data_IF_957873341981
#
_entry.id   IF_957873341981
#
_cell.length_a   1.000
_cell.length_b   1.000
_cell.length_c   1.000
_cell.angle_alpha   90.00
_cell.angle_beta   90.00
_cell.angle_gamma   90.00
#
_symmetry.space_group_name_H-M   'P 1'
#
loop_
_entity.id
_entity.type
_entity.pdbx_description
1 polymer ?
#
# COMPACT_ATOMS: atom_id res chain seq x y z
N UNK A 1 5.80 -9.48 -42.85
CA UNK A 1 4.64 -9.31 -42.30
C UNK A 1 4.46 -8.67 -40.95
N UNK A 2 3.34 -7.33 -41.14
CA UNK A 2 3.80 -5.76 -40.29
C UNK A 2 3.30 -6.88 -38.78
N UNK A 3 4.11 -6.34 -38.00
CA UNK A 3 2.89 -6.37 -36.20
C UNK A 3 3.28 -4.85 -35.60
N UNK A 4 1.75 -4.24 -35.89
CA UNK A 4 1.47 -2.92 -35.32
C UNK A 4 0.12 -2.97 -34.09
N UNK A 5 0.41 -2.47 -32.83
CA UNK A 5 -0.66 -1.54 -32.44
C UNK A 5 -0.29 -1.69 -30.72
N UNK A 6 0.38 -0.73 -30.46
CA UNK A 6 0.22 -0.25 -29.02
C UNK A 6 -0.36 0.42 -28.70
N UNK A 7 -1.85 0.47 -28.29
CA UNK A 7 -2.41 1.36 -27.91
C UNK A 7 -2.78 2.49 -26.42
N UNK A 8 -2.05 3.40 -25.95
CA UNK A 8 -1.56 3.98 -25.47
C UNK A 8 -2.85 4.56 -25.04
N UNK A 9 -3.70 4.69 -23.61
CA UNK A 9 -5.11 5.44 -23.69
C UNK A 9 -4.44 6.45 -22.53
N UNK A 10 -4.83 7.63 -22.99
CA UNK A 10 -4.71 9.23 -21.93
C UNK A 10 -6.60 9.09 -22.02
N UNK A 11 -6.52 9.56 -20.64
CA UNK A 11 -7.68 10.15 -20.29
C UNK A 11 -7.64 11.41 -19.58
N UNK A 12 -8.98 12.28 -19.65
CA UNK A 12 -8.73 13.92 -19.61
C UNK A 12 -9.71 13.85 -18.53
N UNK A 13 -8.69 15.26 -17.40
CA UNK A 13 -9.58 15.59 -16.44
C UNK A 13 -10.54 16.84 -16.22
N UNK A 14 -12.14 16.81 -15.34
CA UNK A 14 -12.82 17.83 -15.31
C UNK A 14 -12.36 18.34 -14.03
N UNK A 15 -12.56 19.40 -13.92
CA UNK A 15 -12.41 21.17 -13.01
C UNK A 15 -13.32 20.39 -11.54
N UNK A 16 -12.70 20.92 -10.53
CA UNK A 16 -13.53 21.45 -9.09
C UNK A 16 -13.83 22.70 -9.32
N UNK A 17 -15.73 22.81 -8.70
CA UNK A 17 -15.77 24.15 -8.24
C UNK A 17 -16.13 24.12 -6.18
N UNK A 18 -15.13 25.34 -5.80
CA UNK A 18 -15.04 25.53 -4.37
C UNK A 18 -16.49 26.61 -3.88
N UNK A 19 -17.11 26.59 -3.14
CA UNK A 19 -18.04 27.12 -2.79
C UNK A 19 -17.08 27.87 -1.08
N UNK A 20 -16.76 29.27 -0.99
CA UNK A 20 -16.72 29.77 0.06
C UNK A 20 -17.94 29.96 0.94
N UNK A 21 -17.90 30.04 2.25
CA UNK A 21 -18.57 30.78 3.30
C UNK A 21 -17.79 30.90 4.43
N UNK A 22 -17.92 32.12 4.30
CA UNK A 22 -17.16 33.35 5.75
C UNK A 22 -17.94 33.88 6.52
N UNK A 23 -17.89 33.67 7.94
CA UNK A 23 -18.59 33.98 8.97
C UNK A 23 -17.73 34.69 9.91
N UNK A 24 -17.61 36.40 10.25
CA UNK A 24 -17.47 36.49 11.79
C UNK A 24 -18.25 38.25 12.11
N UNK A 25 -19.06 37.55 13.02
CA UNK A 25 -19.47 38.36 14.28
C UNK A 25 -17.59 39.37 14.51
N UNK A 26 -17.44 40.89 15.35
CA UNK A 26 -18.71 41.11 16.06
C UNK A 26 -17.35 41.48 17.23
N UNK A 27 -17.23 43.28 16.83
CA UNK A 27 -16.11 43.61 18.40
C UNK A 27 -16.54 43.80 19.86
N UNK A 28 -15.41 43.27 20.65
CA UNK A 28 -15.33 44.17 21.82
C UNK A 28 -14.21 43.99 22.26
N UNK A 29 -13.43 45.32 22.49
CA UNK A 29 -12.23 44.85 23.43
C UNK A 29 -12.12 46.52 24.51
N UNK A 30 -12.11 45.50 25.89
CA UNK A 30 -12.12 46.62 27.06
C UNK A 30 -10.84 46.29 27.68
N UNK A 31 -10.29 47.50 27.96
CA UNK A 31 -8.61 47.67 28.65
C UNK A 31 -8.93 47.76 30.07
N UNK A 32 -7.38 47.83 30.81
CA UNK A 32 -7.00 48.37 32.12
C UNK A 32 -6.80 47.69 33.18
N UNK A 33 -5.70 48.01 34.26
CA UNK A 33 -4.57 48.87 34.41
C UNK A 33 -3.78 48.35 34.40
N UNK A 34 -2.29 49.24 34.23
CA UNK A 34 -1.47 48.33 35.03
C UNK A 34 -0.70 48.63 36.59
N UNK A 35 -0.66 47.53 36.68
CA UNK A 35 0.39 47.59 38.38
C UNK A 35 1.88 47.42 38.14
N UNK A 36 2.68 48.04 38.77
CA UNK A 36 4.15 48.24 38.27
C UNK A 36 4.91 46.95 39.10
N UNK A 37 5.27 46.10 38.75
CA UNK A 37 6.30 45.30 39.65
C UNK A 37 7.57 45.35 39.46
N UNK A 38 8.56 45.44 40.53
CA UNK A 38 10.08 45.78 40.50
C UNK A 38 10.86 44.36 39.60
N UNK A 39 12.03 45.15 39.08
CA UNK A 39 12.56 44.25 38.23
C UNK A 39 13.60 43.02 39.68
N UNK A 40 13.44 41.70 39.15
CA UNK A 40 14.20 40.83 39.55
C UNK A 40 15.15 40.70 38.47
N UNK A 41 16.74 40.30 38.38
CA UNK A 41 17.71 40.15 38.01
C UNK A 41 16.96 38.52 36.95
N UNK A 42 16.75 38.92 35.92
CA UNK A 42 16.54 38.25 34.99
C UNK A 42 17.81 37.04 34.79
N UNK A 43 17.34 35.54 35.26
CA UNK A 43 17.93 34.34 34.93
C UNK A 43 18.20 34.23 33.05
N UNK A 44 19.22 34.43 33.23
CA UNK A 44 19.58 33.99 31.55
C UNK A 44 18.93 32.95 30.88
N UNK A 45 17.88 33.01 29.87
CA UNK A 45 17.57 32.17 29.57
C UNK A 45 18.55 31.31 28.35
N UNK A 46 18.46 30.38 28.95
CA UNK A 46 18.78 29.46 27.89
C UNK A 46 18.15 29.20 26.72
N UNK A 47 18.13 30.16 25.48
CA UNK A 47 17.08 29.83 24.43
C UNK A 47 17.62 28.30 23.67
N UNK A 48 18.68 27.08 24.40
CA UNK A 48 18.91 26.10 23.51
C UNK A 48 17.23 25.23 23.97
N UNK A 49 16.53 25.66 22.81
CA UNK A 49 15.54 24.62 22.68
C UNK A 49 16.14 23.65 22.28
N UNK A 50 16.38 22.33 22.69
CA UNK A 50 16.36 21.33 21.90
C UNK A 50 15.18 20.99 21.34
N UNK A 51 15.47 21.37 19.76
CA UNK A 51 13.99 20.48 19.09
C UNK A 51 14.01 19.14 19.24
N UNK A 52 12.38 19.89 19.59
CA UNK A 52 11.81 18.13 19.97
C UNK A 52 11.63 17.50 18.49
N UNK A 53 12.21 16.25 18.58
CA UNK A 53 12.55 15.43 17.87
C UNK A 53 10.61 15.24 16.80
N UNK A 54 11.42 15.87 15.50
CA UNK A 54 9.99 16.24 14.87
C UNK A 54 9.85 14.64 14.30
N UNK A 55 8.65 14.16 14.74
CA UNK A 55 8.13 12.86 14.15
C UNK A 55 7.82 13.48 13.04
N UNK A 56 8.45 13.09 12.03
CA UNK A 56 7.93 13.17 10.61
C UNK A 56 6.31 12.83 11.06
N UNK A 57 5.21 13.44 10.68
CA UNK A 57 3.90 12.90 11.01
C UNK A 57 3.58 12.04 9.46
N UNK A 58 3.01 10.42 9.70
CA UNK A 58 3.11 9.39 8.61
C UNK A 58 2.01 10.13 7.81
N UNK A 59 1.84 10.55 6.49
CA UNK A 59 1.29 10.65 5.70
C UNK A 59 0.10 9.85 5.22
N UNK A 60 -1.60 10.34 5.95
CA UNK A 60 -1.89 8.78 5.90
C UNK A 60 -2.38 8.67 4.27
N UNK A 61 -2.38 9.62 3.23
CA UNK A 61 -2.78 9.04 2.06
C UNK A 61 -1.40 8.15 1.47
N UNK A 62 -0.15 8.70 1.44
CA UNK A 62 1.16 7.40 1.30
C UNK A 62 0.78 6.63 2.00
N UNK A 63 0.96 6.42 3.51
CA UNK A 63 0.20 5.17 4.12
C UNK A 63 -0.56 4.13 3.27
N UNK A 64 -1.91 4.87 2.90
CA UNK A 64 -2.87 3.75 2.69
C UNK A 64 -2.43 3.39 0.90
N UNK A 65 -1.86 4.09 -0.10
CA UNK A 65 -0.91 3.62 -1.26
C UNK A 65 -0.52 2.95 -0.77
N UNK A 66 0.87 2.90 0.19
CA UNK A 66 1.77 1.89 0.39
C UNK A 66 1.61 0.64 0.70
N UNK A 67 0.21 0.22 1.23
CA UNK A 67 -0.62 -0.94 1.58
C UNK A 67 -1.57 -1.35 0.37
N UNK A 68 -1.49 -0.07 -0.34
CA UNK A 68 -2.46 -0.90 -1.94
C UNK A 68 -1.62 -1.19 -2.60
N UNK A 69 0.10 -0.74 -3.26
CA UNK A 69 0.78 -1.42 -3.54
C UNK A 69 1.40 -3.18 -3.38
N UNK A 70 1.41 -2.23 -1.73
CA UNK A 70 2.19 -4.05 -1.17
C UNK A 70 0.88 -5.02 -1.58
N UNK A 71 -0.23 -4.79 -1.37
CA UNK A 71 -1.45 -5.91 -1.81
C UNK A 71 -1.31 -6.63 -3.08
N UNK A 72 -1.23 -5.42 -4.14
CA UNK A 72 -0.90 -5.77 -6.00
C UNK A 72 -0.08 -7.00 -5.70
N UNK A 73 1.09 -6.48 -5.11
CA UNK A 73 2.59 -7.09 -5.22
C UNK A 73 2.26 -8.69 -4.39
N UNK A 74 1.85 -8.65 -3.27
CA UNK A 74 1.26 -9.79 -2.78
C UNK A 74 0.55 -11.02 -3.32
N UNK A 75 -0.93 -10.08 -3.74
CA UNK A 75 -1.83 -11.07 -4.26
C UNK A 75 -1.12 -11.47 -5.85
N UNK A 76 -0.32 -10.93 -6.92
CA UNK A 76 0.66 -11.29 -7.62
C UNK A 76 1.52 -12.46 -7.55
N UNK A 77 2.04 -12.42 -6.35
CA UNK A 77 2.94 -13.29 -6.67
C UNK A 77 2.59 -14.86 -6.12
N UNK A 78 1.29 -14.40 -4.96
CA UNK A 78 0.22 -15.73 -4.20
C UNK A 78 -0.14 -16.46 -5.62
N UNK A 79 -0.78 -15.67 -6.58
CA UNK A 79 -1.29 -16.38 -7.88
C UNK A 79 -0.36 -16.89 -8.84
N UNK A 80 0.61 -16.71 -8.74
CA UNK A 80 1.67 -16.96 -9.87
C UNK A 80 2.49 -16.15 -10.61
N UNK A 81 2.28 -14.66 -10.34
CA UNK A 81 3.14 -13.28 -11.02
C UNK A 81 4.36 -13.61 -10.39
N UNK A 82 5.27 -12.36 -11.28
CA UNK A 82 6.37 -12.03 -10.93
C UNK A 82 6.26 -10.40 -10.64
N UNK A 83 6.72 -9.83 -9.54
CA UNK A 83 6.81 -8.65 -9.22
C UNK A 83 8.15 -7.84 -9.62
N UNK A 84 8.13 -7.15 -10.78
CA UNK A 84 9.13 -6.59 -11.35
C UNK A 84 9.79 -5.18 -10.76
N UNK A 85 8.57 -4.72 -10.09
CA UNK A 85 8.53 -3.49 -9.00
C UNK A 85 7.35 -3.15 -8.84
N UNK A 86 7.53 -2.34 -7.47
CA UNK A 86 6.49 -1.73 -6.93
C UNK A 86 7.21 -0.30 -5.94
N UNK A 87 6.41 1.08 -6.19
CA UNK A 87 7.24 1.84 -6.23
C UNK A 87 5.95 3.13 -5.29
N UNK A 88 6.31 3.98 -4.74
CA UNK A 88 5.54 5.46 -4.53
C UNK A 88 6.55 6.68 -5.19
N UNK A 89 5.28 7.49 -5.99
CA UNK A 89 6.30 8.44 -6.51
C UNK A 89 6.24 9.62 -5.09
N UNK A 90 7.37 10.78 -5.22
CA UNK A 90 7.57 12.01 -5.04
C UNK A 90 5.83 12.05 -4.56
N UNK A 91 5.62 12.95 -3.47
CA UNK A 91 3.96 13.76 -3.33
C UNK A 91 4.42 14.97 -4.56
N UNK A 92 5.03 15.28 -4.80
CA UNK A 92 5.17 16.94 -5.98
C UNK A 92 4.94 16.16 -7.45
N UNK A 93 4.25 14.93 -7.91
CA UNK A 93 3.80 14.74 -9.09
C UNK A 93 2.16 15.08 -9.13
N UNK A 94 1.74 15.91 -9.50
CA UNK A 94 -0.23 15.33 -9.48
C UNK A 94 -0.77 15.20 -10.53
N UNK A 95 0.54 14.77 -11.72
CA UNK A 95 0.00 13.99 -13.02
C UNK A 95 0.04 12.40 -12.25
N UNK A 96 0.77 11.85 -11.42
CA UNK A 96 0.84 10.73 -11.11
C UNK A 96 -0.05 9.53 -10.78
N UNK A 97 -0.43 8.42 -10.27
CA UNK A 97 -1.15 7.82 -9.62
C UNK A 97 -0.92 8.11 -8.16
N UNK A 98 0.24 8.24 -7.87
CA UNK A 98 1.29 8.02 -6.28
C UNK A 98 1.93 7.02 -6.56
N UNK A 99 1.54 6.35 -7.16
CA UNK A 99 2.55 4.66 -7.29
C UNK A 99 2.23 3.76 -8.32
N UNK A 100 2.63 3.01 -8.10
CA UNK A 100 3.13 1.41 -9.26
C UNK A 100 3.29 0.24 -8.76
N UNK A 101 2.67 -0.85 -9.11
CA UNK A 101 2.84 -2.43 -8.94
C UNK A 101 2.99 -2.49 -10.50
N UNK A 102 4.08 -3.29 -10.93
CA UNK A 102 4.57 -4.14 -12.47
C UNK A 102 4.58 -5.56 -11.91
N UNK A 103 4.20 -6.28 -12.70
CA UNK A 103 4.15 -7.74 -12.72
C UNK A 103 4.20 -8.26 -14.09
N UNK A 104 4.57 -9.23 -14.48
CA UNK A 104 5.49 -10.14 -15.33
C UNK A 104 4.45 -11.57 -15.06
N UNK A 105 4.57 -12.38 -15.91
CA UNK A 105 3.61 -13.77 -15.59
C UNK A 105 2.19 -13.66 -14.89
N UNK A 106 2.05 -12.80 -15.13
CA UNK A 106 0.50 -13.47 -14.06
C UNK A 106 -0.02 -13.63 -15.27
N UNK A 107 -0.78 -14.89 -14.59
CA UNK A 107 -1.95 -15.73 -15.25
C UNK A 107 -2.74 -15.09 -15.67
N UNK A 108 -3.71 -14.86 -16.38
CA UNK A 108 -5.13 -14.52 -17.27
C UNK A 108 -6.20 -14.62 -15.69
N UNK A 109 -6.25 -15.77 -15.62
CA UNK A 109 -7.29 -16.14 -14.63
C UNK A 109 -6.87 -15.40 -12.80
N UNK A 110 -5.89 -14.47 -13.14
CA UNK A 110 -5.56 -13.75 -11.48
C UNK A 110 -5.55 -12.34 -11.94
N UNK A 111 -6.00 -11.73 -13.07
CA UNK A 111 -5.77 -10.45 -13.64
C UNK A 111 -7.24 -9.65 -12.46
N UNK A 112 -8.14 -10.32 -12.61
CA UNK A 112 -9.23 -9.83 -11.61
C UNK A 112 -8.59 -9.50 -9.82
N UNK A 113 -8.34 -10.96 -9.62
CA UNK A 113 -7.82 -10.55 -8.59
C UNK A 113 -6.83 -9.85 -8.00
N UNK A 114 -6.13 -9.47 -9.19
CA UNK A 114 -4.70 -8.55 -8.74
C UNK A 114 -5.31 -7.47 -8.82
N UNK A 115 -5.90 -6.60 -9.78
CA UNK A 115 -6.96 -5.50 -9.79
C UNK A 115 -7.12 -4.78 -8.73
N UNK A 116 -8.32 -5.87 -8.07
CA UNK A 116 -8.94 -6.00 -6.75
C UNK A 116 -8.09 -6.11 -5.09
N UNK A 117 -7.24 -6.52 -5.44
CA UNK A 117 -5.96 -6.85 -3.87
C UNK A 117 -5.52 -5.12 -3.47
N UNK A 118 -4.89 -4.69 -4.22
CA UNK A 118 -4.78 -3.19 -3.90
C UNK A 118 -5.31 -2.58 -2.99
N UNK A 119 -6.76 -2.33 -3.64
CA UNK A 119 -7.89 -1.80 -2.96
C UNK A 119 -8.71 -2.28 -1.68
N UNK A 120 -8.54 -3.69 -1.69
CA UNK A 120 -8.66 -4.58 -0.67
C UNK A 120 -8.18 -4.24 0.42
N UNK A 121 -6.80 -4.18 0.61
CA UNK A 121 -5.78 -3.95 0.99
C UNK A 121 -5.34 -2.62 1.52
N UNK A 122 -5.85 -1.88 0.93
CA UNK A 122 -6.47 -0.21 1.25
C UNK A 122 -6.96 -0.34 2.41
N UNK A 123 -8.47 -0.69 1.79
CA UNK A 123 -9.92 -0.83 2.65
C UNK A 123 -9.41 -1.05 4.03
N UNK A 124 -8.56 -2.70 3.44
CA UNK A 124 -8.07 -3.45 5.10
C UNK A 124 -7.03 -2.65 5.93
N UNK A 125 -6.28 -1.77 5.74
CA UNK A 125 -5.52 -0.72 6.31
C UNK A 125 -6.20 0.26 6.93
N UNK A 126 -7.12 1.05 6.22
CA UNK A 126 -7.70 1.91 6.73
C UNK A 126 -8.88 1.23 7.64
N UNK A 127 -9.29 0.12 7.62
CA UNK A 127 -10.58 -0.64 8.27
C UNK A 127 -10.08 -0.63 10.12
N UNK A 128 -8.46 -1.43 9.63
CA UNK A 128 -8.25 -1.27 11.25
C UNK A 128 -7.91 -3.34 11.18
N UNK A 129 -8.71 -3.98 10.08
CA UNK A 129 -9.14 -5.71 9.71
C UNK A 129 -9.80 -5.54 8.66
N UNK A 130 -10.88 -6.68 8.57
CA UNK A 130 -11.65 -6.86 7.39
C UNK A 130 -12.34 -6.35 7.14
N UNK A 131 -12.41 -5.55 6.08
CA UNK A 131 -13.03 -4.15 5.76
C UNK A 131 -14.46 -4.43 5.60
N UNK A 132 -15.80 -3.65 5.50
CA UNK A 132 -17.14 -3.97 5.20
C UNK A 132 -17.11 -3.78 3.66
N UNK A 133 -17.97 -4.76 3.06
CA UNK A 133 -18.52 -4.93 1.56
C UNK A 133 -18.41 -3.21 0.76
N UNK A 134 -19.39 -2.68 1.53
CA UNK A 134 -19.41 -1.21 1.17
C UNK A 134 -17.94 -0.10 1.54
N UNK A 135 -17.49 -0.58 2.39
CA UNK A 135 -16.27 0.40 2.17
C UNK A 135 -15.28 -0.22 1.12
N UNK A 136 -15.20 -1.62 1.16
CA UNK A 136 -14.53 -2.08 0.20
C UNK A 136 -14.67 -1.54 -1.24
N UNK A 137 -16.40 -1.52 -2.00
CA UNK A 137 -17.02 -0.93 -2.83
C UNK A 137 -16.45 1.05 -3.05
N UNK A 138 -16.88 1.20 -1.98
CA UNK A 138 -15.73 3.07 -2.00
C UNK A 138 -14.48 3.15 -2.02
N UNK A 139 -13.17 2.55 -1.97
CA UNK A 139 -12.32 1.83 -2.15
C UNK A 139 -11.82 1.73 -3.60
N UNK A 140 -12.42 0.81 -3.90
CA UNK A 140 -12.28 0.28 -5.58
C UNK A 140 -13.05 1.19 -6.37
N UNK A 141 -13.59 1.97 -6.15
CA UNK A 141 -14.30 3.08 -7.26
C UNK A 141 -13.60 4.29 -6.97
N UNK A 142 -13.04 4.41 -6.17
CA UNK A 142 -12.04 5.70 -6.23
C UNK A 142 -10.79 5.12 -7.05
N UNK A 143 -9.84 3.89 -6.75
CA UNK A 143 -9.20 3.77 -7.64
C UNK A 143 -9.28 3.38 -9.04
N UNK A 144 -9.72 4.84 -9.75
CA UNK A 144 -10.45 4.65 -11.30
C UNK A 144 -9.79 4.13 -12.13
N UNK A 145 -8.33 3.60 -11.99
CA UNK A 145 -7.42 2.65 -13.23
C UNK A 145 -7.70 1.60 -12.90
N UNK A 146 -7.29 0.69 -11.69
CA UNK A 146 -8.06 -0.27 -10.96
C UNK A 146 -9.13 -1.34 -11.45
N UNK A 147 -10.03 -0.25 -10.76
CA UNK A 147 -11.84 -0.07 -11.24
C UNK A 147 -11.80 -0.45 -13.04
N UNK A 148 -11.43 0.47 -13.63
CA UNK A 148 -11.56 -0.11 -15.22
C UNK A 148 -10.79 -1.67 -15.54
N UNK A 149 -9.64 -1.62 -14.62
CA UNK A 149 -8.91 -2.72 -15.53
C UNK A 149 -9.79 -4.21 -14.70
N UNK A 150 -10.70 -3.65 -13.49
CA UNK A 150 -10.88 -5.04 -12.77
C UNK A 150 -12.86 -5.08 -13.62
N UNK A 151 -12.93 -4.30 -13.94
CA UNK A 151 -14.20 -4.51 -15.07
C UNK A 151 -13.70 -5.38 -16.18
N UNK A 152 -12.82 -4.75 -17.11
CA UNK A 152 -12.07 -5.20 -17.92
C UNK A 152 -12.16 -6.98 -18.07
N UNK A 153 -11.52 -7.32 -17.01
CA UNK A 153 -11.50 -8.87 -16.56
C UNK A 153 -12.26 -9.44 -16.03
N UNK A 154 -13.65 -9.00 -16.24
CA UNK A 154 -14.89 -9.67 -16.48
C UNK A 154 -15.13 -10.61 -14.81
N UNK A 155 -14.06 -10.59 -13.85
CA UNK A 155 -14.35 -10.35 -12.63
C UNK A 155 -15.17 -9.45 -11.45
N UNK A 156 -15.65 -8.77 -11.26
CA UNK A 156 -15.48 -7.45 -10.35
C UNK A 156 -15.56 -7.85 -8.97
N UNK A 157 -15.53 -9.00 -8.37
CA UNK A 157 -15.57 -9.13 -6.99
C UNK A 157 -14.61 -10.77 -6.86
N UNK A 158 -13.43 -10.75 -7.15
CA UNK A 158 -12.81 -11.98 -6.97
C UNK A 158 -12.91 -12.76 -5.02
N UNK A 159 -13.49 -13.86 -5.32
CA UNK A 159 -13.82 -15.01 -3.90
C UNK A 159 -12.61 -14.97 -3.07
N UNK A 160 -11.19 -14.87 -3.56
CA UNK A 160 -9.83 -15.57 -2.40
C UNK A 160 -9.25 -14.18 -2.48
N UNK A 161 -9.54 -12.77 -2.47
CA UNK A 161 -8.66 -11.83 -2.51
C UNK A 161 -8.68 -11.76 -1.01
N UNK A 162 -9.93 -11.33 -0.42
CA UNK A 162 -10.17 -11.41 1.05
C UNK A 162 -9.46 -12.20 1.67
N UNK A 163 -9.40 -13.45 1.75
CA UNK A 163 -8.99 -14.04 2.25
C UNK A 163 -7.48 -14.55 2.26
N UNK A 164 -6.75 -13.96 1.39
CA UNK A 164 -5.39 -14.02 0.84
C UNK A 164 -5.20 -12.92 1.61
N UNK A 165 -5.25 -11.41 1.15
CA UNK A 165 -5.43 -10.38 2.14
C UNK A 165 -5.13 -10.49 3.74
N UNK A 166 -6.34 -10.94 4.05
CA UNK A 166 -6.19 -11.60 5.56
C UNK A 166 -4.89 -12.32 6.25
N UNK A 167 -5.18 -13.65 5.12
CA UNK A 167 -3.68 -14.27 6.16
C UNK A 167 -1.99 -13.71 5.06
N UNK A 168 -2.01 -13.19 4.25
CA UNK A 168 -0.93 -12.46 4.14
C UNK A 168 -0.50 -11.28 5.06
N UNK A 169 -1.39 -10.65 6.03
CA UNK A 169 -1.48 -9.20 6.44
C UNK A 169 -0.95 -8.60 6.77
N UNK A 170 0.37 -9.87 7.68
CA UNK A 170 1.43 -9.38 8.46
C UNK A 170 2.60 -9.10 7.54
N UNK A 171 2.58 -9.82 6.15
CA UNK A 171 3.55 -9.41 5.07
C UNK A 171 3.12 -8.13 4.06
N UNK A 172 2.27 -8.18 4.23
CA UNK A 172 1.48 -6.82 3.55
C UNK A 172 1.84 -5.28 4.21
N UNK A 173 1.54 -5.74 5.96
CA UNK A 173 2.06 -4.56 6.41
C UNK A 173 3.40 -4.30 6.37
N UNK A 174 4.20 -5.21 6.61
CA UNK A 174 5.71 -5.42 6.71
C UNK A 174 6.43 -4.85 5.30
N UNK A 175 5.78 -5.06 4.29
CA UNK A 175 6.06 -4.48 2.84
C UNK A 175 5.69 -2.99 2.35
N UNK A 176 4.47 -2.56 3.17
CA UNK A 176 3.88 -1.43 3.14
C UNK A 176 4.71 -0.43 3.78
N UNK A 177 5.48 -0.73 5.20
CA UNK A 177 6.75 0.01 5.69
C UNK A 177 7.98 0.17 4.80
N UNK A 178 8.22 -0.79 4.52
CA UNK A 178 9.80 -0.81 3.28
C UNK A 178 8.96 -0.09 2.85
N UNK A 179 8.20 -0.49 1.61
CA UNK A 179 7.98 0.80 0.39
C UNK A 179 7.62 2.54 0.71
N UNK A 180 7.09 2.55 2.39
CA UNK A 180 6.33 3.93 2.51
C UNK A 180 7.80 4.40 2.82
N UNK A 181 8.67 3.43 3.71
CA UNK A 181 10.16 4.21 4.10
C UNK A 181 11.12 4.60 2.92
N UNK A 182 11.22 3.47 2.30
CA UNK A 182 12.57 3.10 1.14
C UNK A 182 11.92 3.77 -0.32
N UNK A 183 10.94 3.58 -0.34
CA UNK A 183 9.91 4.50 -1.72
C UNK A 183 9.78 3.04 -3.20
N UNK A 184 10.47 1.73 -2.75
CA UNK A 184 10.25 0.91 -3.77
C UNK A 184 10.60 -0.28 -3.20
N UNK A 185 9.72 -1.31 -3.18
CA UNK A 185 10.17 -2.82 -3.56
C UNK A 185 9.93 -3.99 -4.98
N UNK A 186 10.91 -5.17 -4.39
CA UNK A 186 10.85 -6.07 -5.40
C UNK A 186 10.51 -7.60 -4.99
N UNK A 187 10.74 -8.56 -5.68
CA UNK A 187 9.98 -9.73 -6.02
C UNK A 187 11.05 -10.11 -4.33
N UNK A 188 12.39 -9.87 -4.18
CA UNK A 188 13.09 -10.63 -3.48
C UNK A 188 12.77 -10.19 -1.96
N UNK A 189 12.18 -9.26 -1.88
CA UNK A 189 11.20 -8.34 -0.78
C UNK A 189 10.16 -9.13 -0.39
N UNK A 190 9.13 -9.45 -1.54
CA UNK A 190 8.10 -10.02 -1.55
C UNK A 190 8.32 -11.73 -0.68
N UNK A 191 8.92 -12.16 -1.40
CA UNK A 191 10.00 -13.79 -1.18
C UNK A 191 10.16 -13.86 0.69
N UNK A 192 10.57 -12.40 0.69
CA UNK A 192 11.47 -12.43 2.12
C UNK A 192 10.57 -12.12 2.78
N UNK A 193 9.25 -11.64 2.49
CA UNK A 193 8.14 -11.02 3.39
C UNK A 193 6.90 -12.54 3.79
N UNK A 194 6.90 -12.85 2.35
CA UNK A 194 6.27 -14.47 2.58
C UNK A 194 6.87 -15.58 2.72
N UNK A 195 8.14 -15.36 3.28
CA UNK A 195 9.28 -16.51 3.91
C UNK A 195 9.36 -17.58 2.96
N UNK A 196 9.06 -17.57 1.47
CA UNK A 196 9.38 -17.99 0.14
C UNK A 196 10.33 -18.87 0.25
N UNK A 197 10.72 -20.05 -0.07
CA UNK A 197 11.82 -20.65 -0.93
C UNK A 197 12.80 -19.67 -2.06
N UNK A 198 13.77 -19.82 -2.14
CA UNK A 198 14.31 -19.32 -3.66
C UNK A 198 14.34 -19.99 -4.79
N UNK A 199 13.54 -19.38 -5.77
CA UNK A 199 12.74 -19.47 -6.93
C UNK A 199 13.94 -20.38 -7.90
N UNK A 200 15.26 -20.34 -7.67
CA UNK A 200 15.85 -20.62 -8.86
C UNK A 200 16.71 -21.75 -8.13
N UNK A 201 16.79 -21.95 -6.99
CA UNK A 201 17.64 -23.09 -6.42
C UNK A 201 16.59 -24.48 -5.88
N UNK A 202 15.02 -24.06 -5.44
CA UNK A 202 14.68 -24.67 -5.45
C UNK A 202 12.86 -24.69 -5.57
N UNK A 203 12.42 -25.11 -6.50
CA UNK A 203 10.94 -24.20 -7.35
C UNK A 203 10.09 -24.76 -6.68
N UNK A 204 10.23 -26.25 -6.65
CA UNK A 204 9.51 -27.17 -6.16
C UNK A 204 8.75 -26.94 -4.55
N UNK A 205 9.91 -26.42 -3.88
CA UNK A 205 9.48 -25.91 -2.51
C UNK A 205 8.51 -24.90 -2.37
N UNK A 206 9.12 -23.93 -3.56
CA UNK A 206 7.88 -22.69 -3.66
C UNK A 206 7.33 -22.93 -3.77
N UNK A 207 6.89 -23.97 -5.08
CA UNK A 207 5.07 -24.03 -5.38
C UNK A 207 4.27 -24.54 -4.19
N UNK A 208 4.91 -25.10 -3.58
CA UNK A 208 4.28 -25.96 -2.35
C UNK A 208 3.95 -24.55 -1.47
N UNK A 209 4.77 -23.91 -1.09
CA UNK A 209 4.64 -23.08 -0.13
C UNK A 209 3.41 -22.22 -0.91
N UNK A 210 3.47 -21.49 -2.18
CA UNK A 210 2.20 -20.99 -2.46
C UNK A 210 1.29 -21.80 -2.49
N UNK A 211 1.12 -23.37 -2.97
CA UNK A 211 -0.01 -23.47 -2.72
C UNK A 211 -1.05 -23.89 -1.54
N UNK A 212 0.48 -23.65 -0.50
CA UNK A 212 -0.41 -23.48 1.12
C UNK A 212 -0.88 -22.71 1.52
N UNK A 213 -0.20 -21.07 0.98
CA UNK A 213 -0.79 -19.75 1.16
C UNK A 213 -1.75 -19.71 0.82
N UNK A 214 -1.89 -20.10 -0.85
CA UNK A 214 -3.40 -20.23 -1.49
C UNK A 214 -4.62 -21.16 -0.94
N UNK A 215 -4.50 -22.23 -0.49
CA UNK A 215 -4.99 -22.81 0.80
C UNK A 215 -5.29 -22.68 2.10
N UNK A 216 -4.48 -21.36 2.61
CA UNK A 216 -4.92 -20.64 3.95
C UNK A 216 -3.80 -20.36 5.00
N UNK A 217 -2.65 -20.95 4.67
CA UNK A 217 -1.72 -21.28 5.43
C UNK A 217 -1.05 -20.08 5.62
N UNK A 218 -1.09 -19.36 6.81
CA UNK A 218 -0.50 -18.19 7.14
C UNK A 218 1.28 -18.26 6.74
N UNK A 219 1.55 -16.94 5.77
CA UNK A 219 3.12 -17.07 5.72
C UNK A 219 3.98 -17.19 7.26
N UNK A 220 4.86 -17.69 6.41
CA UNK A 220 5.80 -18.72 8.14
C UNK A 220 5.24 -19.40 9.59
N UNK A 221 4.10 -20.06 9.00
CA UNK A 221 3.61 -20.59 10.01
C UNK A 221 3.48 -22.32 9.28
N UNK A 222 4.34 -22.61 8.43
CA UNK A 222 4.11 -23.59 8.10
C UNK A 222 5.87 -23.72 7.10
N UNK A 223 6.54 -24.97 8.01
CA UNK A 223 8.45 -25.09 7.54
C UNK A 223 7.93 -25.66 5.95
N UNK A 224 8.80 -25.43 5.20
CA UNK A 224 8.77 -26.31 3.45
C UNK A 224 10.06 -26.81 3.62
N UNK A 225 9.91 -28.62 3.73
CA UNK A 225 11.40 -29.00 3.85
C UNK A 225 11.86 -29.61 2.33
N UNK A 226 12.61 -29.34 1.88
CA UNK A 226 13.14 -30.07 0.67
C UNK A 226 13.62 -31.13 0.88
N UNK A 227 14.23 -32.19 -0.10
CA UNK A 227 14.38 -33.24 -0.32
C UNK A 227 15.96 -33.10 -0.63
N UNK A 228 16.37 -32.47 -1.25
CA UNK A 228 17.66 -31.87 -1.32
C UNK A 228 18.93 -32.77 0.31
N UNK A 229 18.36 -32.60 1.21
CA UNK A 229 19.13 -32.93 2.28
C UNK A 229 18.84 -34.62 2.82
N UNK A 230 18.30 -35.21 1.68
CA UNK A 230 17.94 -36.92 2.42
C UNK A 230 18.23 -37.75 1.63
N UNK A 231 19.19 -37.70 1.22
CA UNK A 231 19.86 -39.06 0.49
C UNK A 231 21.37 -39.43 0.35
N UNK A 232 21.93 -38.85 1.53
CA UNK A 232 23.46 -39.29 1.80
C UNK A 232 23.38 -40.43 2.50
N UNK A 233 23.35 -41.71 2.01
CA UNK A 233 23.52 -42.67 3.12
C UNK A 233 24.20 -43.93 1.82
#
# INVERSE_FOLDING_TARGET
MQFTTGRAYRAASPRSASLRASAAAGSSTRAAPRTTARTVPTARKYSGGVPAPTVARIDPGRRALAHHEAGHAVVATVLGGTVTKAYLLPDDDPSSDGGRCYVTNLPPHAEAAYFYGGSFAEAYAAHGGPPTPAHVRRVVLANTRDHAALVAAGAPRPSDVPRIISTCWQSIDGLAKKLYTEGTIGQPDVDTALGLPDAERDPEARAHALAAIRAGSVPGTFEVISRDSAWKL
#
